data_IF_494348284482
#
_entry.id   IF_494348284482
#
_cell.length_a   1.000
_cell.length_b   1.000
_cell.length_c   1.000
_cell.angle_alpha   90.00
_cell.angle_beta   90.00
_cell.angle_gamma   90.00
#
_symmetry.space_group_name_H-M   'P 1'
#
loop_
_entity.id
_entity.type
_entity.pdbx_description
1 polymer ?
#
# COMPACT_ATOMS: atom_id res chain seq x y z
N UNK A 1 -18.79 7.02 7.40
CA UNK A 1 -17.38 6.93 7.86
C UNK A 1 -16.01 7.46 8.04
N UNK A 2 -15.50 7.74 9.26
CA UNK A 2 -13.99 8.65 9.06
C UNK A 2 -12.82 7.60 8.86
N UNK A 3 -12.03 7.63 7.62
CA UNK A 3 -11.02 7.10 8.05
C UNK A 3 -9.95 8.26 7.91
N UNK A 4 -8.45 7.81 8.65
CA UNK A 4 -7.65 8.66 8.77
C UNK A 4 -6.47 7.46 8.40
N UNK A 5 -5.52 8.25 7.63
CA UNK A 5 -4.14 7.34 7.09
C UNK A 5 -3.10 8.28 7.87
N UNK A 6 -2.16 8.01 8.06
CA UNK A 6 -0.65 8.55 8.23
C UNK A 6 0.19 8.38 7.02
N UNK A 7 1.02 9.71 6.85
CA UNK A 7 1.48 9.56 5.41
C UNK A 7 2.73 9.87 6.43
N UNK A 8 3.64 9.38 5.89
CA UNK A 8 5.10 10.59 6.00
C UNK A 8 5.81 10.29 4.77
N UNK A 9 6.34 11.81 4.50
CA UNK A 9 6.92 12.37 3.39
C UNK A 9 8.56 13.16 3.72
N UNK A 10 9.34 12.23 2.86
CA UNK A 10 10.71 12.71 4.01
C UNK A 10 11.71 13.14 2.28
N UNK A 11 12.30 14.64 2.92
CA UNK A 11 12.78 15.05 1.31
C UNK A 11 14.44 14.67 2.00
N UNK A 12 15.31 14.08 0.64
CA UNK A 12 16.54 14.04 0.67
C UNK A 12 17.33 15.14 -0.44
N UNK A 13 18.66 14.63 -1.03
CA UNK A 13 19.20 15.33 -1.74
C UNK A 13 18.68 14.75 -3.48
N UNK A 14 17.95 13.63 -3.67
CA UNK A 14 17.60 12.78 -4.73
C UNK A 14 16.51 13.50 -5.36
N UNK A 15 15.52 13.87 -4.25
CA UNK A 15 14.28 14.58 -4.11
C UNK A 15 13.37 14.01 -2.79
N UNK A 16 11.96 13.23 -3.16
CA UNK A 16 11.01 13.16 -1.90
C UNK A 16 10.54 11.82 -1.72
N UNK A 17 10.76 11.50 -1.03
CA UNK A 17 10.06 9.86 -0.57
C UNK A 17 8.86 10.12 -0.05
N UNK A 18 7.89 9.39 -0.09
CA UNK A 18 6.63 8.89 0.98
C UNK A 18 6.25 7.73 1.02
N UNK A 19 5.99 7.37 2.28
CA UNK A 19 5.43 5.90 2.34
C UNK A 19 4.69 5.97 3.23
N UNK A 20 3.26 4.95 3.46
CA UNK A 20 2.19 5.22 4.36
C UNK A 20 2.54 3.35 5.21
N UNK A 21 2.25 3.55 6.86
CA UNK A 21 2.12 2.55 7.06
C UNK A 21 1.46 1.67 7.25
N UNK A 22 0.20 1.83 6.92
CA UNK A 22 -1.10 1.18 6.92
C UNK A 22 -1.08 0.71 5.24
N UNK A 23 -0.21 0.40 4.52
CA UNK A 23 -0.56 -0.19 3.23
C UNK A 23 1.12 -0.74 3.23
N UNK A 24 1.07 -1.80 3.44
CA UNK A 24 2.66 -2.13 3.19
C UNK A 24 2.84 -2.65 2.39
N UNK A 25 4.32 -2.44 2.00
CA UNK A 25 4.92 -2.05 1.10
C UNK A 25 4.94 -0.98 -0.13
N UNK A 26 4.17 -0.45 0.46
CA UNK A 26 3.59 0.83 -0.43
C UNK A 26 4.96 2.39 -0.46
N UNK A 27 5.52 2.38 -1.23
CA UNK A 27 6.60 3.32 -1.18
C UNK A 27 6.68 4.10 -2.51
N UNK A 28 6.40 5.70 -2.75
CA UNK A 28 6.43 6.27 -3.85
C UNK A 28 7.88 7.11 -3.77
N UNK A 29 8.70 7.64 -4.72
CA UNK A 29 9.64 8.47 -4.46
C UNK A 29 9.57 9.27 -6.22
N UNK A 30 9.46 10.77 -5.85
CA UNK A 30 10.00 11.52 -7.08
C UNK A 30 11.27 12.43 -6.81
N UNK A 31 11.46 13.57 -7.73
CA UNK A 31 12.11 14.70 -7.47
C UNK A 31 11.30 15.87 -7.61
N UNK A 32 10.18 15.55 -7.96
CA UNK A 32 9.17 17.12 -6.64
C UNK A 32 8.16 16.16 -6.03
N UNK A 33 8.07 17.31 -5.65
CA UNK A 33 6.86 16.64 -4.35
C UNK A 33 5.15 16.71 -5.10
N UNK A 34 5.10 17.82 -5.92
CA UNK A 34 3.70 17.44 -6.69
C UNK A 34 3.66 16.12 -7.07
N UNK A 35 4.61 15.40 -7.64
CA UNK A 35 4.67 14.07 -8.39
C UNK A 35 4.04 13.69 -7.21
N UNK A 36 4.79 13.47 -5.84
CA UNK A 36 4.37 12.57 -5.26
C UNK A 36 3.17 12.44 -4.13
N UNK A 37 2.61 13.86 -4.55
CA UNK A 37 1.13 14.27 -3.79
C UNK A 37 0.49 13.29 -4.89
N UNK A 38 0.53 13.47 -5.92
CA UNK A 38 -0.51 13.29 -7.29
C UNK A 38 -0.52 11.86 -7.19
N UNK A 39 0.91 11.03 -7.23
CA UNK A 39 0.60 9.74 -6.79
C UNK A 39 -0.09 9.17 -5.61
N UNK A 40 -0.08 9.39 -4.68
CA UNK A 40 -0.48 9.40 -3.52
C UNK A 40 -2.00 9.61 -3.39
N UNK A 41 -2.38 10.83 -4.44
CA UNK A 41 -4.06 11.23 -4.36
C UNK A 41 -4.63 9.74 -5.19
N UNK A 42 -4.08 9.10 -6.04
CA UNK A 42 -4.27 7.99 -7.01
C UNK A 42 -4.35 6.81 -5.84
N UNK A 43 -3.42 6.75 -5.34
CA UNK A 43 -2.99 5.43 -4.56
C UNK A 43 -4.29 5.47 -3.27
N UNK A 44 -4.43 6.37 -2.70
CA UNK A 44 -5.10 6.63 -1.34
C UNK A 44 -6.88 6.82 -1.77
N UNK A 45 -6.72 7.48 -2.89
CA UNK A 45 -8.47 7.33 -3.28
C UNK A 45 -9.05 5.87 -3.64
N UNK A 46 -8.18 4.94 -4.63
CA UNK A 46 -7.86 3.74 -3.93
C UNK A 46 -8.54 3.09 -3.53
N UNK A 47 -7.42 2.90 -2.53
CA UNK A 47 -7.65 2.16 -0.94
C UNK A 47 -8.64 2.47 -0.05
N UNK A 48 -8.97 3.84 -0.17
CA UNK A 48 -10.15 4.72 0.89
C UNK A 48 -11.44 4.06 -0.06
N UNK A 49 -11.77 4.05 -0.89
CA UNK A 49 -12.70 3.32 -2.21
C UNK A 49 -12.89 1.90 -2.15
N UNK A 50 -11.92 1.64 -1.93
CA UNK A 50 -11.50 -0.08 -1.90
C UNK A 50 -12.43 -0.33 -0.43
N UNK A 51 -13.72 -0.80 -0.70
CA UNK A 51 -14.54 -1.37 0.72
C UNK A 51 -13.52 -2.66 1.27
N UNK A 52 -12.49 -1.66 2.93
CA UNK A 52 -11.67 -2.69 3.45
C UNK A 52 -12.22 -3.79 3.41
N UNK A 53 -11.95 -5.00 2.43
CA UNK A 53 -11.52 -6.58 2.22
C UNK A 53 -11.09 -6.74 3.63
N UNK A 54 -12.02 -7.10 5.02
CA UNK A 54 -11.77 -7.29 6.40
C UNK A 54 -10.70 -8.66 6.16
N UNK A 55 -9.33 -8.54 6.61
CA UNK A 55 -8.19 -9.34 7.22
C UNK A 55 -7.66 -9.85 5.22
N UNK A 56 -6.33 -9.92 5.58
CA UNK A 56 -5.89 -10.94 4.89
C UNK A 56 -5.95 -12.42 5.20
N UNK A 57 -6.90 -13.07 4.78
CA UNK A 57 -7.11 -14.60 5.66
C UNK A 57 -6.29 -15.04 4.94
N UNK A 58 -4.99 -15.48 5.48
CA UNK A 58 -4.06 -16.27 4.86
C UNK A 58 -4.14 -17.71 4.64
N UNK A 59 -5.27 -18.02 3.60
CA UNK A 59 -5.46 -19.16 3.42
C UNK A 59 -4.22 -20.25 2.74
N UNK A 60 -3.48 -20.40 3.79
CA UNK A 60 -2.21 -21.46 3.64
C UNK A 60 -3.85 -22.69 3.20
N UNK A 61 -3.16 -22.99 1.86
CA UNK A 61 -3.88 -24.07 1.29
C UNK A 61 -3.34 -25.76 2.53
N UNK A 62 -4.34 -26.21 2.54
CA UNK A 62 -3.70 -27.47 3.67
C UNK A 62 -3.14 -28.96 3.15
N UNK A 63 -1.96 -28.51 3.75
CA UNK A 63 -1.08 -29.86 2.79
C UNK A 63 -1.34 -31.24 2.16
N UNK A 64 -2.71 -31.37 2.47
CA UNK A 64 -3.08 -32.72 1.74
C UNK A 64 -3.62 -32.42 0.66
N UNK A 65 -3.75 -31.41 -0.20
CA UNK A 65 -3.78 -30.68 -1.23
C UNK A 65 -2.57 -30.82 -2.56
N UNK A 66 -1.60 -30.64 -1.79
CA UNK A 66 -0.14 -30.96 -2.86
C UNK A 66 0.09 -32.63 -3.23
N UNK A 67 -0.76 -33.24 -2.90
CA UNK A 67 -0.16 -34.54 -2.63
C UNK A 67 -1.24 -35.77 -3.74
N UNK A 68 -1.60 -34.58 -4.94
CA UNK A 68 -2.36 -35.54 -5.90
C UNK A 68 -1.63 -35.20 -7.44
N UNK A 69 -0.36 -34.47 -7.55
CA UNK A 69 0.36 -34.22 -8.68
C UNK A 69 1.33 -35.47 -9.09
N UNK A 70 1.74 -36.33 -8.33
CA UNK A 70 2.34 -37.25 -8.23
C UNK A 70 2.07 -38.60 -8.75
#
# INVERSE_FOLDING_TARGET
>A
MKSTLNILIEKDETGYSASCPAMEGYQVKAKSLDIVVDSLKAVLKNYLEQELPKTPTTTVRPSWEIAQDL
#
